data_IF_325077859805
#
_entry.id   IF_325077859805
#
_cell.length_a   1.000
_cell.length_b   1.000
_cell.length_c   1.000
_cell.angle_alpha   90.00
_cell.angle_beta   90.00
_cell.angle_gamma   90.00
#
_symmetry.space_group_name_H-M   'P 1'
#
loop_
_entity.id
_entity.type
_entity.pdbx_description
1 polymer ?
#
# COMPACT_ATOMS: atom_id res chain seq x y z
N UNK A 1 -11.78 -11.41 0.66
CA UNK A 1 -11.26 -11.13 1.67
C UNK A 1 -12.09 -9.79 2.17
N UNK A 2 -12.61 -9.96 3.33
CA UNK A 2 -13.32 -8.21 3.97
C UNK A 2 -12.24 -7.28 3.92
N UNK A 3 -12.58 -6.19 3.59
CA UNK A 3 -12.22 -4.78 4.03
C UNK A 3 -11.43 -4.24 5.45
N UNK A 4 -10.01 -4.25 5.67
CA UNK A 4 -9.51 -4.02 7.01
C UNK A 4 -10.60 -2.74 7.51
N UNK A 5 -9.97 -2.95 8.87
CA UNK A 5 -10.77 -2.04 9.33
C UNK A 5 -8.55 -1.54 10.10
N UNK A 6 -8.43 -0.36 10.28
CA UNK A 6 -7.19 0.51 10.79
C UNK A 6 -7.14 1.09 11.88
N UNK A 7 -6.53 1.00 12.92
CA UNK A 7 -6.70 2.17 14.24
C UNK A 7 -5.66 3.26 13.55
N UNK A 8 -5.92 4.61 14.00
CA UNK A 8 -5.08 5.50 13.96
C UNK A 8 -3.50 4.74 14.22
N UNK A 9 -2.42 4.85 13.09
CA UNK A 9 -1.03 4.52 14.30
C UNK A 9 -0.46 5.78 14.86
N UNK A 10 -0.13 4.58 15.95
CA UNK A 10 0.54 5.59 17.39
C UNK A 10 1.91 5.58 17.78
N UNK A 11 2.62 6.63 17.43
CA UNK A 11 3.86 6.82 17.30
C UNK A 11 4.29 8.25 16.30
N UNK A 12 5.55 8.44 16.46
CA UNK A 12 6.17 9.10 15.47
C UNK A 12 5.98 8.73 13.78
N UNK A 13 5.98 9.70 13.03
CA UNK A 13 5.71 9.15 11.58
C UNK A 13 7.19 9.11 11.37
N UNK A 14 7.47 7.43 11.05
CA UNK A 14 8.55 7.37 10.29
C UNK A 14 9.37 8.18 9.03
N UNK A 15 10.40 8.00 9.14
CA UNK A 15 11.61 8.54 7.75
C UNK A 15 11.57 7.61 6.68
N UNK A 16 11.39 6.39 7.24
CA UNK A 16 11.44 5.68 6.04
C UNK A 16 10.36 4.44 5.65
N UNK A 17 10.05 3.45 4.36
CA UNK A 17 9.47 2.75 4.48
C UNK A 17 9.10 1.54 5.50
N UNK A 18 7.77 1.59 6.25
CA UNK A 18 7.54 0.43 7.07
C UNK A 18 7.11 -0.74 6.07
N UNK A 19 7.49 -1.65 6.51
CA UNK A 19 6.87 -3.41 5.98
C UNK A 19 6.89 -3.97 6.97
N UNK A 20 5.38 -4.67 6.98
CA UNK A 20 4.70 -5.47 7.77
C UNK A 20 3.82 -6.03 6.98
N UNK A 21 4.00 -7.54 7.02
CA UNK A 21 3.42 -8.71 6.63
C UNK A 21 2.50 -8.95 7.70
N UNK A 22 1.16 -8.63 7.59
CA UNK A 22 -0.16 -9.22 8.50
C UNK A 22 -0.38 -10.68 8.26
N UNK A 23 -0.28 -11.11 6.85
CA UNK A 23 -0.74 -12.53 6.63
C UNK A 23 0.16 -12.72 5.53
N UNK A 24 0.95 -13.73 5.54
CA UNK A 24 2.56 -14.41 4.73
C UNK A 24 1.35 -15.54 3.72
N UNK A 25 1.10 -14.73 2.23
CA UNK A 25 0.36 -15.70 1.56
C UNK A 25 1.70 -17.03 0.86
N UNK A 26 0.61 -17.93 0.28
CA UNK A 26 1.84 -19.08 -0.30
C UNK A 26 1.51 -19.54 -1.67
N UNK A 27 1.06 -18.85 -2.11
CA UNK A 27 1.11 -18.77 -3.69
C UNK A 27 2.44 -18.20 -4.27
N UNK A 28 2.44 -17.67 -5.43
CA UNK A 28 3.30 -16.99 -6.53
C UNK A 28 4.03 -15.72 -5.66
N UNK A 29 5.21 -15.61 -5.89
CA UNK A 29 5.61 -14.11 -5.11
C UNK A 29 5.83 -12.81 -6.10
N UNK A 30 5.41 -11.92 -5.76
CA UNK A 30 5.58 -10.41 -6.50
C UNK A 30 7.02 -10.08 -6.71
N UNK A 31 7.28 -9.56 -7.95
CA UNK A 31 8.44 -9.43 -8.19
C UNK A 31 8.46 -8.24 -8.66
N UNK A 32 9.67 -7.35 -8.55
CA UNK A 32 10.29 -5.87 -8.97
C UNK A 32 9.71 -5.44 -9.80
N UNK A 33 8.72 -4.71 -10.64
CA UNK A 33 8.05 -4.39 -11.74
C UNK A 33 7.29 -5.02 -12.46
N UNK A 34 6.50 -6.25 -12.16
CA UNK A 34 5.56 -6.82 -12.37
C UNK A 34 4.41 -6.63 -12.27
N UNK A 35 3.35 -7.16 -13.17
CA UNK A 35 1.86 -6.40 -12.54
C UNK A 35 1.65 -7.25 -11.27
N UNK A 36 0.63 -6.66 -10.79
CA UNK A 36 -0.18 -7.04 -9.30
C UNK A 36 -1.80 -6.74 -9.45
N UNK A 37 -2.28 -8.12 -9.06
CA UNK A 37 -3.93 -7.70 -8.58
C UNK A 37 -4.07 -7.73 -7.23
N UNK A 38 -4.74 -6.61 -6.61
CA UNK A 38 -4.74 -6.28 -5.54
C UNK A 38 -5.75 -6.14 -4.91
N UNK A 39 -6.57 -6.02 -3.85
CA UNK A 39 -7.46 -5.24 -2.73
C UNK A 39 -6.37 -4.63 -2.03
N UNK A 40 -6.90 -3.08 -1.90
CA UNK A 40 -5.85 -1.82 -0.70
C UNK A 40 -6.84 -1.29 -0.40
N UNK A 41 -7.00 -1.04 0.57
CA UNK A 41 -7.19 0.44 1.51
C UNK A 41 -6.01 1.45 1.74
N UNK A 42 -6.17 2.91 1.44
CA UNK A 42 -5.44 3.65 1.54
C UNK A 42 -6.16 4.82 2.72
N UNK A 43 -5.14 4.82 4.39
CA UNK A 43 -5.55 5.43 5.07
C UNK A 43 -4.30 6.76 5.02
N UNK A 44 -4.55 8.01 5.91
CA UNK A 44 -3.91 9.09 6.23
C UNK A 44 -3.38 8.35 7.47
N UNK A 45 -1.68 9.10 8.23
CA UNK A 45 -1.63 8.55 9.08
C UNK A 45 -2.29 8.58 10.30
N UNK A 46 -3.21 9.64 10.34
CA UNK A 46 -4.60 9.64 11.46
C UNK A 46 -5.55 8.76 11.22
N UNK A 47 -5.76 7.85 10.97
CA UNK A 47 -6.42 6.61 9.79
C UNK A 47 -7.40 7.09 8.93
N UNK A 48 -7.55 8.23 8.65
CA UNK A 48 -8.42 8.97 7.86
C UNK A 48 -8.39 8.49 6.52
N UNK A 49 -9.70 7.67 5.74
CA UNK A 49 -9.69 6.79 4.40
C UNK A 49 -9.54 7.81 3.20
N UNK A 50 -8.54 7.68 2.36
CA UNK A 50 -8.53 8.53 1.02
C UNK A 50 -8.92 7.60 -0.16
N UNK A 51 -8.81 6.26 -0.04
CA UNK A 51 -8.56 5.68 -1.20
C UNK A 51 -8.60 4.22 -1.29
N UNK A 52 -9.96 3.34 -1.10
CA UNK A 52 -10.06 1.86 -1.44
C UNK A 52 -10.85 1.04 -2.49
N UNK A 53 -10.03 0.04 -2.66
CA UNK A 53 -10.50 -0.74 -3.79
C UNK A 53 -12.55 -1.41 -3.65
N UNK A 54 -12.22 -1.52 -2.50
CA UNK A 54 -13.81 -2.47 -2.00
C UNK A 54 -14.65 -1.15 -2.26
N UNK A 55 -14.40 0.23 -2.04
CA UNK A 55 -15.29 0.80 -1.87
C UNK A 55 -16.14 1.05 -3.47
N UNK A 56 -15.16 0.70 -4.63
CA UNK A 56 -15.17 0.13 -6.08
C UNK A 56 -16.06 -1.15 -6.14
N UNK A 57 -16.12 -1.96 -5.03
CA UNK A 57 -16.64 -3.42 -5.13
C UNK A 57 -15.48 -4.07 -5.88
N UNK A 58 -14.66 -4.12 -6.79
CA UNK A 58 -13.54 -4.82 -7.23
C UNK A 58 -12.36 -4.45 -7.02
N UNK A 59 -11.72 -5.44 -7.36
CA UNK A 59 -10.32 -5.85 -7.31
C UNK A 59 -9.29 -4.50 -8.30
N UNK A 60 -8.15 -4.37 -7.96
CA UNK A 60 -7.29 -3.75 -9.04
C UNK A 60 -6.24 -4.00 -9.84
N UNK A 61 -5.75 -3.94 -10.66
CA UNK A 61 -4.51 -4.52 -12.07
C UNK A 61 -3.22 -3.58 -11.64
N UNK A 62 -2.40 -3.46 -11.04
CA UNK A 62 -1.34 -2.38 -11.20
C UNK A 62 -0.03 -3.02 -11.88
N UNK A 63 0.57 -1.93 -12.72
CA UNK A 63 2.16 -2.56 -12.91
C UNK A 63 2.49 -1.72 -12.02
N UNK A 64 4.03 -2.67 -11.19
CA UNK A 64 4.38 -1.68 -9.88
C UNK A 64 5.35 -0.48 -10.31
N UNK A 65 5.94 -0.52 -11.99
CA UNK A 65 6.94 1.01 -11.83
C UNK A 65 6.18 1.78 -12.28
N UNK A 66 4.38 2.21 -12.37
CA UNK A 66 4.07 3.51 -12.50
C UNK A 66 3.43 4.05 -11.35
N UNK A 67 3.96 3.28 -10.09
CA UNK A 67 3.06 3.34 -8.59
C UNK A 67 3.96 4.50 -7.60
N UNK A 68 3.60 4.55 -6.58
CA UNK A 68 4.33 5.01 -5.48
C UNK A 68 5.28 4.39 -5.21
N UNK A 69 6.77 4.73 -5.15
CA UNK A 69 8.21 4.38 -4.62
C UNK A 69 7.55 3.20 -3.45
N UNK A 70 6.91 3.68 -2.52
CA UNK A 70 6.24 2.82 -1.08
C UNK A 70 5.72 1.59 -1.70
N UNK A 71 5.28 1.30 -2.84
CA UNK A 71 4.68 0.45 -3.54
C UNK A 71 5.61 -0.29 -4.47
N UNK A 72 6.15 0.24 -4.92
CA UNK A 72 7.40 -0.38 -5.88
C UNK A 72 8.37 -0.99 -4.91
N UNK A 73 8.78 -0.65 -3.84
CA UNK A 73 9.78 -1.53 -3.23
C UNK A 73 9.08 -2.24 -2.06
N UNK A 74 7.64 -1.82 -1.67
CA UNK A 74 7.42 -2.57 -0.38
C UNK A 74 6.52 -3.97 -1.00
N UNK A 75 5.70 -3.88 -2.37
CA UNK A 75 4.96 -5.08 -2.60
C UNK A 75 6.11 -6.12 -2.92
N UNK A 76 7.31 -6.28 -3.38
CA UNK A 76 8.08 -6.93 -3.70
C UNK A 76 8.20 -8.02 -2.63
N UNK A 77 8.55 -9.27 -2.70
CA UNK A 77 8.35 -10.39 -1.92
C UNK A 77 7.58 -11.06 -1.60
N UNK A 78 6.15 -9.82 -1.40
CA UNK A 78 5.07 -10.28 -1.25
C UNK A 78 4.51 -11.81 -1.76
N UNK A 79 3.72 -12.36 -1.69
CA UNK A 79 2.81 -13.88 -1.96
C UNK A 79 1.82 -13.69 -1.84
N UNK A 80 0.85 -13.92 -3.28
CA UNK A 80 -0.42 -14.69 -3.30
C UNK A 80 -0.55 -15.06 -2.47
N UNK A 81 -2.62 -15.13 -1.86
CA UNK A 81 -2.97 -14.93 -0.94
C UNK A 81 -2.47 -14.29 0.62
N UNK A 82 -1.66 -13.79 0.96
CA UNK A 82 -0.92 -12.59 2.06
C UNK A 82 -1.33 -11.29 1.99
N UNK A 83 -1.85 -10.85 3.29
CA UNK A 83 -1.99 -9.53 3.28
C UNK A 83 -0.71 -9.08 4.01
N UNK A 84 -0.42 -7.39 3.56
CA UNK A 84 0.54 -6.50 3.94
C UNK A 84 0.29 -4.70 4.19
N UNK A 85 0.94 -4.50 5.59
CA UNK A 85 0.74 -3.47 5.92
C UNK A 85 2.24 -2.22 5.36
N UNK A 86 1.90 -1.30 4.66
CA UNK A 86 2.96 -0.30 4.45
C UNK A 86 2.66 0.86 5.11
N UNK A 87 3.95 1.80 5.17
CA UNK A 87 3.51 3.41 6.07
C UNK A 87 4.87 3.59 5.10
N UNK A 88 3.96 4.46 4.30
CA UNK A 88 4.93 4.94 3.82
C UNK A 88 5.35 6.73 3.61
N UNK A 89 6.15 7.13 4.37
CA UNK A 89 6.85 8.76 4.55
C UNK A 89 5.91 9.51 3.04
N UNK A 90 6.18 11.19 3.09
CA UNK A 90 6.50 11.66 1.91
C UNK A 90 6.94 11.01 0.71
N UNK A 91 8.45 11.11 0.97
CA UNK A 91 9.68 10.66 -0.22
C UNK A 91 9.20 9.01 -0.49
N UNK A 92 8.37 8.21 0.13
CA UNK A 92 8.05 6.97 -0.53
C UNK A 92 6.49 7.08 -1.16
N UNK A 93 5.97 8.06 -0.90
CA UNK A 93 4.78 8.57 -1.63
C UNK A 93 4.46 9.76 -2.74
N UNK A 94 3.63 10.66 -2.42
CA UNK A 94 3.66 11.82 -2.87
C UNK A 94 4.38 12.68 -3.15
N UNK A 95 5.82 12.50 -2.29
CA UNK A 95 6.81 13.59 -2.32
C UNK A 95 6.26 14.70 -1.06
N UNK A 96 7.56 15.80 -0.89
CA UNK A 96 7.13 16.94 -0.35
C UNK A 96 6.01 17.87 -0.15
N UNK A 97 5.42 18.59 0.98
CA UNK A 97 4.05 18.99 0.48
C UNK A 97 4.18 20.75 -0.60
N UNK A 98 3.06 20.67 -0.80
CA UNK A 98 2.93 21.34 -2.15
C UNK A 98 3.08 20.70 -3.56
N UNK A 99 3.56 19.35 -3.64
CA UNK A 99 4.10 18.90 -4.72
C UNK A 99 2.98 18.54 -5.82
N UNK A 100 1.80 19.39 -5.68
CA UNK A 100 1.15 19.57 -6.82
C UNK A 100 -0.21 18.29 -6.60
N UNK A 101 0.49 16.98 -5.97
CA UNK A 101 -0.85 16.40 -5.56
C UNK A 101 -1.25 16.46 -4.19
N UNK A 102 -2.88 16.30 -3.77
CA UNK A 102 -3.62 16.34 -2.47
C UNK A 102 -2.60 15.82 -1.02
N UNK A 103 -1.99 14.84 -1.49
CA UNK A 103 -1.84 13.74 -0.44
C UNK A 103 -0.26 14.03 -0.10
N UNK A 104 0.09 15.18 -0.93
CA UNK A 104 2.15 15.33 -1.02
C UNK A 104 2.02 15.71 0.15
N UNK A 105 3.50 15.71 1.04
CA UNK A 105 3.50 16.35 2.42
C UNK A 105 3.24 15.00 3.29
N UNK A 106 2.30 14.26 3.12
CA UNK A 106 1.64 13.43 4.12
C UNK A 106 2.47 11.64 4.34
N UNK A 107 2.39 11.60 5.56
CA UNK A 107 2.47 10.14 5.90
C UNK A 107 1.14 9.42 5.52
N UNK A 108 1.64 8.07 4.68
CA UNK A 108 0.02 7.18 3.74
C UNK A 108 0.31 5.88 4.46
N UNK A 109 -1.05 5.35 4.61
CA UNK A 109 -0.77 4.12 5.37
C UNK A 109 -1.46 3.05 4.69
N UNK A 110 -0.71 2.18 3.80
CA UNK A 110 -1.99 1.21 3.14
C UNK A 110 -2.07 -0.16 3.62
N UNK A 111 -3.10 -0.78 3.63
CA UNK A 111 -3.10 -2.31 3.83
C UNK A 111 -3.47 -2.89 2.54
N UNK A 112 -2.80 -3.51 1.96
CA UNK A 112 -2.86 -4.36 0.63
C UNK A 112 -3.56 -6.15 0.77
N UNK A 113 -4.02 -6.64 -0.31
CA UNK A 113 -4.10 -8.00 -0.29
C UNK A 113 -3.51 -8.13 -1.56
N UNK A 114 -2.77 -9.65 -1.82
CA UNK A 114 -2.26 -9.92 -3.00
C UNK A 114 -3.03 -10.63 -3.21
N UNK A 115 -3.47 -10.56 -4.63
CA UNK A 115 -4.78 -11.68 -5.40
C UNK A 115 -4.13 -12.45 -6.26
N UNK A 116 -3.39 -11.83 -7.08
CA UNK A 116 -2.45 -12.80 -8.18
C UNK A 116 -1.34 -11.83 -9.07
N UNK A 117 -0.31 -12.70 -9.18
CA UNK A 117 0.81 -11.71 -9.72
C UNK A 117 1.04 -11.87 -11.46
N UNK A 118 1.01 -11.17 -12.31
CA UNK A 118 1.70 -11.42 -13.77
C UNK A 118 2.85 -10.86 -14.46
#
# INVERSE_FOLDING_TARGET
>A
MNKPEIEPTLGPEPTDLVIEDITVGDGDEATPGGNVEVHYLGVTFEGEEFDASWNRGESIEFPLNGLIRGWQEGIPGMKVGGRRKLVCPPMWAYGPAGGGHRLSGQTLVFVIDLLAVR
#
